data_IF_683802866195
#
_entry.id   IF_683802866195
#
_cell.length_a   1.000
_cell.length_b   1.000
_cell.length_c   1.000
_cell.angle_alpha   90.00
_cell.angle_beta   90.00
_cell.angle_gamma   90.00
#
_symmetry.space_group_name_H-M   'P 1'
#
loop_
_entity.id
_entity.type
_entity.pdbx_description
1 polymer ?
#
# COMPACT_ATOMS: atom_id res chain seq x y z
N UNK A 1 2.41 9.98 25.76
CA UNK A 1 3.21 9.18 24.93
C UNK A 1 4.50 10.25 24.26
N UNK A 2 4.93 9.67 23.71
CA UNK A 2 6.08 10.17 22.76
C UNK A 2 4.84 10.81 21.36
N UNK A 3 4.94 12.19 20.83
CA UNK A 3 4.84 12.77 19.52
C UNK A 3 5.47 12.34 18.32
N UNK A 4 4.37 11.74 17.59
CA UNK A 4 4.82 10.81 16.04
C UNK A 4 6.31 11.68 15.84
N UNK A 5 6.69 13.30 15.84
CA UNK A 5 7.65 14.44 15.65
C UNK A 5 8.87 13.55 16.29
N UNK A 6 8.39 13.52 17.86
CA UNK A 6 9.43 12.69 18.80
C UNK A 6 10.12 11.22 18.00
N UNK A 7 9.41 10.62 17.69
CA UNK A 7 9.78 9.29 16.83
C UNK A 7 10.48 9.10 15.98
N UNK A 8 9.94 10.33 15.23
CA UNK A 8 10.86 10.52 13.79
C UNK A 8 12.14 10.87 13.70
N UNK A 9 12.35 12.35 15.08
CA UNK A 9 13.58 12.48 15.43
C UNK A 9 14.52 11.29 15.69
N UNK A 10 14.11 10.36 16.67
CA UNK A 10 14.69 9.13 17.26
C UNK A 10 14.83 8.06 15.91
N UNK A 11 14.55 7.93 14.99
CA UNK A 11 14.29 6.82 14.16
C UNK A 11 15.91 7.37 13.29
N UNK A 12 15.71 8.90 13.03
CA UNK A 12 16.53 9.48 12.40
C UNK A 12 18.21 9.72 13.13
N UNK A 13 17.86 9.76 14.42
CA UNK A 13 19.52 9.62 14.95
C UNK A 13 20.00 8.56 15.14
N UNK A 14 19.18 7.45 15.44
CA UNK A 14 19.56 6.30 15.28
C UNK A 14 20.00 5.65 14.13
N UNK A 15 19.72 5.93 13.03
CA UNK A 15 19.96 5.65 11.52
C UNK A 15 21.32 6.93 11.31
N UNK A 16 21.91 7.58 11.71
CA UNK A 16 22.96 8.11 11.54
C UNK A 16 24.04 7.74 12.22
N UNK A 17 23.45 7.38 13.89
CA UNK A 17 24.35 6.63 14.55
C UNK A 17 24.74 4.87 14.02
N UNK A 18 24.30 4.49 13.65
CA UNK A 18 24.53 3.37 12.54
C UNK A 18 25.44 3.52 11.26
N UNK A 19 25.23 4.06 10.32
CA UNK A 19 25.92 4.86 9.46
C UNK A 19 27.16 5.12 9.92
N UNK A 20 27.77 6.20 11.15
CA UNK A 20 28.90 6.16 11.82
C UNK A 20 29.34 5.43 12.31
N UNK A 21 28.78 4.26 12.57
CA UNK A 21 29.27 3.34 13.56
C UNK A 21 29.74 2.22 11.86
N UNK A 22 29.60 2.16 10.98
CA UNK A 22 29.54 1.32 10.05
C UNK A 22 29.03 -0.22 9.95
N UNK A 23 28.03 -0.24 10.85
CA UNK A 23 27.45 -1.72 11.05
C UNK A 23 26.15 -1.54 10.66
N UNK A 24 26.26 -1.14 9.45
CA UNK A 24 24.71 -1.60 7.88
C UNK A 24 24.55 -2.27 7.41
N UNK A 25 23.68 -3.32 8.10
CA UNK A 25 23.42 -4.35 7.19
C UNK A 25 21.71 -4.29 6.57
N UNK A 26 21.24 -5.27 5.87
CA UNK A 26 19.97 -5.79 5.45
C UNK A 26 18.86 -5.30 6.93
N UNK A 27 19.34 -6.59 7.87
CA UNK A 27 18.13 -6.72 8.91
C UNK A 27 18.30 -5.30 9.87
N UNK A 28 19.10 -4.07 10.07
CA UNK A 28 18.89 -3.54 10.54
C UNK A 28 18.25 -2.16 9.54
N UNK A 29 18.44 -2.37 8.14
CA UNK A 29 18.27 -1.62 7.27
C UNK A 29 16.04 -2.00 7.19
N UNK A 30 16.16 -3.37 7.14
CA UNK A 30 14.64 -3.48 7.71
C UNK A 30 14.21 -2.85 8.24
N UNK A 31 14.87 -3.08 10.05
CA UNK A 31 13.98 -2.20 11.39
C UNK A 31 13.85 -1.10 10.62
N UNK A 32 14.72 0.01 10.07
CA UNK A 32 14.87 1.25 9.83
C UNK A 32 13.23 1.53 8.97
N UNK A 33 13.51 0.93 7.99
CA UNK A 33 12.46 1.36 6.90
C UNK A 33 11.20 0.66 8.09
N UNK A 34 10.77 -0.28 8.51
CA UNK A 34 9.43 -0.43 9.50
C UNK A 34 9.51 0.76 10.41
N UNK A 35 10.21 0.97 11.19
CA UNK A 35 9.90 1.95 11.78
C UNK A 35 9.48 3.52 11.15
N UNK A 36 10.10 4.08 10.42
CA UNK A 36 9.91 4.78 9.33
C UNK A 36 8.34 4.90 8.87
N UNK A 37 7.51 3.58 8.82
CA UNK A 37 6.71 2.89 8.20
C UNK A 37 5.13 3.07 9.41
N UNK A 38 5.82 2.71 10.42
CA UNK A 38 4.69 3.14 11.53
C UNK A 38 4.91 4.54 11.93
N UNK A 39 5.98 5.27 11.60
CA UNK A 39 5.90 6.66 11.62
C UNK A 39 4.78 7.67 10.62
N UNK A 40 4.51 6.74 9.63
CA UNK A 40 3.44 7.27 8.57
C UNK A 40 4.60 7.90 7.55
N UNK A 41 5.49 7.71 7.72
CA UNK A 41 7.18 8.80 6.77
C UNK A 41 7.01 7.81 5.63
N UNK A 42 6.66 7.57 4.90
CA UNK A 42 6.32 6.66 3.63
C UNK A 42 7.33 6.95 2.81
N UNK A 43 7.97 8.64 2.51
CA UNK A 43 8.76 8.84 1.59
C UNK A 43 10.46 8.18 2.02
N UNK A 44 10.80 8.53 3.75
CA UNK A 44 12.14 7.79 3.94
C UNK A 44 11.88 5.85 4.69
N UNK A 45 10.53 5.44 4.75
CA UNK A 45 10.30 4.40 4.24
C UNK A 45 10.63 3.26 3.73
N UNK A 46 10.34 4.06 2.47
CA UNK A 46 10.13 3.78 0.68
C UNK A 46 11.88 3.06 0.50
N UNK A 47 12.90 4.68 1.02
CA UNK A 47 13.95 5.07 0.48
C UNK A 47 14.77 4.06 1.51
N UNK A 48 14.36 3.38 2.17
CA UNK A 48 15.34 2.69 3.16
C UNK A 48 15.38 1.05 2.57
N UNK A 49 13.48 0.64 2.08
CA UNK A 49 13.50 -0.60 1.68
C UNK A 49 14.24 -0.82 -0.50
N UNK A 50 14.22 0.35 -0.70
CA UNK A 50 14.88 0.37 -1.91
C UNK A 50 16.63 0.77 -1.57
N UNK A 51 17.15 0.85 -1.00
CA UNK A 51 18.29 0.72 -0.24
C UNK A 51 18.47 -0.87 0.01
N UNK A 52 17.44 -1.42 0.58
CA UNK A 52 17.73 -2.72 1.07
C UNK A 52 17.85 -3.82 -0.05
N UNK A 53 16.90 -3.25 -1.30
CA UNK A 53 16.76 -4.28 -2.21
C UNK A 53 18.14 -4.00 -3.10
N UNK A 54 18.89 -2.74 -3.19
CA UNK A 54 20.57 -2.57 -3.77
C UNK A 54 21.54 -3.63 -3.32
N UNK A 55 21.16 -4.25 -2.20
CA UNK A 55 22.25 -5.05 -1.06
C UNK A 55 22.14 -6.72 -1.52
N UNK A 56 23.59 -6.64 -2.13
CA UNK A 56 23.98 -7.90 -2.87
C UNK A 56 23.46 -9.17 -1.85
N UNK A 57 23.90 -8.88 -0.73
CA UNK A 57 23.30 -10.11 0.41
C UNK A 57 22.04 -10.18 1.24
N UNK A 58 21.17 -9.16 0.91
CA UNK A 58 19.98 -9.12 1.54
C UNK A 58 18.66 -10.11 1.30
N UNK A 59 18.77 -10.95 1.93
CA UNK A 59 17.28 -11.95 2.28
C UNK A 59 16.34 -10.51 2.29
N UNK A 60 15.81 -10.21 1.65
CA UNK A 60 14.47 -9.71 1.88
C UNK A 60 12.93 -10.22 2.12
N UNK A 61 12.44 -9.94 3.33
CA UNK A 61 11.51 -10.88 3.93
C UNK A 61 10.40 -10.12 2.42
N UNK A 62 9.28 -11.29 2.58
CA UNK A 62 8.23 -11.33 2.04
C UNK A 62 7.05 -10.61 2.82
N UNK A 63 7.28 -10.13 3.59
CA UNK A 63 6.70 -9.50 4.45
C UNK A 63 7.11 -7.99 4.48
N UNK A 64 8.64 -7.64 4.15
CA UNK A 64 9.07 -6.66 4.06
C UNK A 64 8.45 -5.76 2.46
N UNK A 65 8.91 -6.84 1.38
CA UNK A 65 8.31 -6.84 -0.01
C UNK A 65 6.38 -6.12 0.19
N UNK A 66 6.06 -7.01 0.97
CA UNK A 66 4.17 -6.67 0.90
C UNK A 66 3.97 -5.15 1.52
N UNK A 67 5.00 -4.76 2.48
CA UNK A 67 4.98 -3.39 3.15
C UNK A 67 5.10 -2.40 2.18
N UNK A 68 6.67 -2.67 1.81
CA UNK A 68 6.84 -1.51 0.62
C UNK A 68 5.55 -1.41 -0.64
N UNK A 69 5.49 -2.51 -1.37
CA UNK A 69 4.27 -2.42 -1.99
C UNK A 69 2.90 -1.17 -1.33
N UNK A 70 2.69 -2.05 -0.19
CA UNK A 70 1.48 -0.94 0.75
C UNK A 70 1.91 0.46 0.76
N UNK A 71 2.77 0.73 1.12
CA UNK A 71 3.56 2.18 1.72
C UNK A 71 3.52 2.97 0.14
N UNK A 72 4.40 2.51 -1.18
CA UNK A 72 4.31 2.91 -2.34
C UNK A 72 2.78 3.16 -2.83
N UNK A 73 1.70 2.39 -3.04
CA UNK A 73 0.52 2.78 -3.32
C UNK A 73 -0.40 3.63 -2.49
N UNK A 74 -0.02 4.08 -0.94
CA UNK A 74 -0.31 4.85 0.20
C UNK A 74 0.16 6.42 -0.35
N UNK A 75 1.55 6.12 -0.90
CA UNK A 75 2.15 7.57 -1.52
C UNK A 75 1.71 8.16 -2.39
N UNK A 76 1.44 6.86 -3.59
CA UNK A 76 0.96 7.68 -4.73
C UNK A 76 -0.40 8.42 -4.11
N UNK A 77 -1.17 8.01 -3.61
CA UNK A 77 -2.85 8.31 -3.01
C UNK A 77 -2.30 9.90 -2.87
N UNK A 78 -1.51 9.78 -1.06
CA UNK A 78 -0.95 10.95 -0.88
C UNK A 78 -0.50 12.21 -2.05
N UNK A 79 0.37 11.73 -2.90
CA UNK A 79 1.27 12.64 -3.58
C UNK A 79 -0.06 13.54 -4.87
N UNK A 80 -1.18 12.06 -5.20
CA UNK A 80 -2.12 12.97 -6.09
C UNK A 80 -2.74 13.46 -5.76
N UNK A 81 -3.29 14.21 -3.77
CA UNK A 81 -3.97 14.62 -3.13
C UNK A 81 -3.59 15.91 -2.92
N UNK A 82 -1.88 15.78 -3.12
CA UNK A 82 -0.99 16.93 -2.80
C UNK A 82 -0.45 17.88 -3.55
N UNK A 83 -1.07 17.14 -5.34
CA UNK A 83 -0.33 17.31 -6.34
C UNK A 83 0.99 17.47 -7.30
N UNK A 84 1.53 16.22 -5.89
CA UNK A 84 3.16 16.27 -5.99
C UNK A 84 3.12 15.10 -7.05
N UNK A 85 3.65 15.23 -8.14
CA UNK A 85 4.23 14.48 -9.66
C UNK A 85 2.79 13.97 -10.11
N UNK A 86 1.87 14.64 -9.77
CA UNK A 86 0.91 14.28 -9.85
C UNK A 86 0.24 13.23 -11.28
N UNK A 87 0.83 13.65 -12.68
CA UNK A 87 0.66 12.68 -13.77
C UNK A 87 1.34 11.52 -13.52
N UNK A 88 2.32 11.66 -12.58
CA UNK A 88 3.23 9.96 -12.41
C UNK A 88 2.95 9.24 -11.50
N UNK A 89 1.67 9.55 -10.42
CA UNK A 89 1.33 8.43 -9.77
C UNK A 89 0.48 7.64 -10.33
N UNK A 90 -0.68 7.37 -11.50
CA UNK A 90 -0.91 6.35 -12.03
C UNK A 90 -0.16 5.36 -12.69
N UNK A 91 0.96 5.82 -12.91
CA UNK A 91 1.70 4.61 -13.87
C UNK A 91 2.88 3.95 -12.33
N UNK A 92 3.39 4.65 -11.64
CA UNK A 92 3.55 4.54 -10.25
C UNK A 92 2.49 3.35 -9.49
N UNK A 93 1.20 3.26 -9.41
CA UNK A 93 0.16 2.73 -8.96
C UNK A 93 0.28 1.27 -10.05
N UNK A 94 0.16 1.29 -11.37
CA UNK A 94 0.74 -0.47 -12.28
C UNK A 94 1.61 -0.87 -11.43
N UNK A 95 2.74 0.15 -11.56
CA UNK A 95 4.10 -0.40 -10.97
C UNK A 95 3.80 -1.79 -9.83
N UNK A 96 3.48 -1.17 -8.90
CA UNK A 96 2.92 -1.24 -7.73
C UNK A 96 1.79 -2.60 -7.99
N UNK A 97 0.93 -2.76 -8.37
CA UNK A 97 0.02 -3.75 -9.00
C UNK A 97 0.86 -4.85 -9.66
N UNK A 98 1.65 -4.69 -10.45
CA UNK A 98 2.68 -5.95 -10.95
C UNK A 98 3.23 -6.43 -10.16
N UNK A 99 3.78 -5.34 -8.82
CA UNK A 99 4.58 -6.29 -8.34
C UNK A 99 4.23 -7.20 -6.87
N UNK A 100 2.74 -6.37 -7.01
CA UNK A 100 1.87 -7.18 -5.71
C UNK A 100 1.19 -8.57 -6.84
N UNK A 101 1.02 -8.47 -7.95
CA UNK A 101 0.96 -9.61 -8.90
C UNK A 101 1.81 -11.09 -8.73
N UNK A 102 3.16 -10.38 -8.79
CA UNK A 102 4.27 -11.30 -9.01
C UNK A 102 3.95 -12.57 -7.42
N UNK A 103 3.77 -10.96 -6.40
CA UNK A 103 3.66 -11.66 -5.07
C UNK A 103 2.87 -12.54 -4.78
N UNK A 104 1.61 -12.73 -5.76
CA UNK A 104 0.51 -13.45 -5.43
C UNK A 104 1.05 -14.94 -6.19
N UNK A 105 1.21 -14.79 -7.70
CA UNK A 105 1.76 -15.47 -8.46
C UNK A 105 2.71 -16.91 -8.03
N UNK A 106 3.43 -15.96 -6.96
CA UNK A 106 4.34 -16.96 -6.05
C UNK A 106 3.69 -17.77 -5.05
N UNK A 107 2.76 -17.05 -4.02
CA UNK A 107 2.12 -18.03 -3.50
C UNK A 107 0.86 -16.99 -2.53
N UNK A 108 -0.50 -17.12 -3.31
CA UNK A 108 -1.34 -16.87 -3.13
C UNK A 108 -1.85 -16.49 -1.46
N UNK A 109 -1.60 -15.55 -0.47
CA UNK A 109 -2.08 -15.49 0.98
C UNK A 109 -3.62 -14.41 0.56
N UNK A 110 -4.10 -14.34 1.96
CA UNK A 110 -5.17 -13.67 1.93
C UNK A 110 -4.88 -12.22 2.40
N UNK A 111 -3.53 -12.01 3.27
CA UNK A 111 -2.97 -10.37 2.96
C UNK A 111 -2.67 -10.18 1.75
N UNK A 112 -2.17 -10.93 1.06
CA UNK A 112 -1.31 -10.20 -0.27
C UNK A 112 -2.67 -10.25 -1.49
N UNK A 113 -3.51 -10.80 -1.09
CA UNK A 113 -5.12 -10.44 -1.92
C UNK A 113 -5.94 -9.64 -1.32
N UNK A 114 -5.81 -8.97 0.03
CA UNK A 114 -5.97 -7.53 0.74
C UNK A 114 -4.96 -6.89 0.17
N UNK A 115 -3.75 -6.59 0.24
CA UNK A 115 -3.37 -5.72 -0.52
C UNK A 115 -3.61 -5.37 -2.11
N UNK A 116 -3.79 -6.64 -2.68
CA UNK A 116 -3.88 -6.03 -4.13
C UNK A 116 -5.00 -5.62 -3.75
N UNK A 117 -6.35 -5.67 -3.66
CA UNK A 117 -7.73 -4.94 -3.07
C UNK A 117 -7.44 -3.80 -3.01
N UNK A 118 -6.48 -3.48 -1.72
CA UNK A 118 -6.50 -2.22 -0.94
C UNK A 118 -5.46 -1.15 -2.30
N UNK A 119 -4.55 -1.93 -2.90
CA UNK A 119 -4.06 -1.29 -4.24
C UNK A 119 -5.02 -0.84 -5.54
N UNK A 120 -6.04 -1.66 -5.80
CA UNK A 120 -6.65 -1.27 -6.72
C UNK A 120 -8.04 -0.11 -6.11
N UNK A 121 -8.75 -0.40 -4.66
CA UNK A 121 -8.92 1.06 -4.16
C UNK A 121 -8.17 2.01 -4.15
N UNK A 122 -7.28 2.11 -4.19
CA UNK A 122 -6.54 3.20 -3.90
C UNK A 122 -6.31 3.62 -5.72
N UNK A 123 -6.05 2.73 -6.88
CA UNK A 123 -6.20 3.01 -8.12
C UNK A 123 -7.35 3.91 -8.64
N UNK A 124 -8.56 3.35 -7.88
CA UNK A 124 -9.81 4.34 -8.35
C UNK A 124 -9.59 5.84 -7.74
N UNK A 125 -9.09 6.10 -6.82
CA UNK A 125 -8.60 7.37 -6.14
C UNK A 125 -8.08 7.95 -6.73
N UNK A 126 -6.72 7.94 -7.86
CA UNK A 126 -5.76 8.85 -8.40
C UNK A 126 -6.57 8.71 -10.03
N UNK A 127 -7.59 7.90 -10.63
CA UNK A 127 -8.18 7.64 -11.39
C UNK A 127 -8.98 9.19 -12.10
N UNK A 128 -8.46 9.70 -12.91
CA UNK A 128 -9.58 10.36 -12.96
C UNK A 128 -10.86 10.56 -14.27
N UNK A 129 -10.97 9.15 -14.91
CA UNK A 129 -12.20 8.91 -15.57
C UNK A 129 -13.01 8.05 -14.83
N UNK A 130 -14.59 8.33 -14.51
CA UNK A 130 -15.21 7.56 -14.33
C UNK A 130 -15.22 5.81 -14.61
N UNK A 131 -15.36 5.53 -15.48
CA UNK A 131 -14.95 4.30 -16.34
C UNK A 131 -13.70 3.67 -15.32
N UNK A 132 -12.68 4.19 -15.39
CA UNK A 132 -11.58 3.65 -14.51
C UNK A 132 -11.85 3.71 -13.09
N UNK A 133 -12.36 4.42 -12.24
CA UNK A 133 -12.36 4.13 -11.06
C UNK A 133 -13.66 3.11 -10.88
N UNK A 134 -14.83 2.89 -11.43
CA UNK A 134 -15.97 1.99 -11.31
C UNK A 134 -15.05 0.31 -11.62
N UNK A 135 -13.90 0.53 -12.86
CA UNK A 135 -13.56 -0.91 -13.02
C UNK A 135 -12.75 -1.00 -12.02
N UNK A 136 -11.79 0.06 -11.39
CA UNK A 136 -10.67 -0.21 -10.18
C UNK A 136 -11.61 -0.31 -8.67
N UNK A 137 -12.29 -0.11 -8.99
CA UNK A 137 -13.46 -0.91 -7.58
C UNK A 137 -14.56 -2.30 -7.77
N UNK A 138 -14.68 -2.02 -9.10
CA UNK A 138 -14.61 -4.07 -9.22
C UNK A 138 -13.68 -5.03 -8.90
N UNK A 139 -12.35 -4.61 -9.47
CA UNK A 139 -11.39 -5.09 -9.46
C UNK A 139 -11.03 -5.43 -7.63
N UNK A 140 -11.22 -4.36 -6.87
CA UNK A 140 -10.83 -4.21 -5.57
C UNK A 140 -11.51 -5.08 -5.03
N UNK A 141 -12.83 -5.19 -4.98
CA UNK A 141 -14.14 -5.84 -4.52
C UNK A 141 -13.61 -7.15 -4.96
N UNK A 142 -14.05 -7.75 -5.84
CA UNK A 142 -13.13 -8.82 -5.92
C UNK A 142 -12.06 -9.97 -5.52
N UNK A 143 -10.80 -9.35 -5.34
CA UNK A 143 -9.62 -9.14 -4.68
C UNK A 143 -9.77 -9.20 -3.18
N UNK A 144 -10.69 -8.63 -2.60
CA UNK A 144 -10.92 -8.39 -1.30
C UNK A 144 -12.00 -9.89 -0.77
N UNK A 145 -13.06 -10.25 -1.94
CA UNK A 145 -13.52 -11.26 -1.94
C UNK A 145 -13.03 -12.33 -1.25
N UNK A 146 -11.87 -12.46 -2.48
CA UNK A 146 -10.70 -13.85 -2.69
C UNK A 146 -9.88 -13.94 -1.42
N UNK A 147 -9.79 -12.90 -0.88
CA UNK A 147 -9.10 -12.52 0.42
C UNK A 147 -9.77 -13.65 1.65
N UNK A 148 -11.36 -12.81 1.69
CA UNK A 148 -12.06 -13.40 2.64
C UNK A 148 -12.24 -14.94 2.70
N UNK A 149 -12.54 -15.19 1.60
CA UNK A 149 -12.69 -16.60 1.03
C UNK A 149 -11.21 -17.68 1.60
N UNK A 150 -10.30 -17.25 1.50
CA UNK A 150 -9.40 -18.16 1.72
C UNK A 150 -9.27 -18.66 3.48
N UNK A 151 -9.11 -19.80 2.94
CA UNK A 151 -9.42 -20.96 3.94
C UNK A 151 -8.28 -20.84 5.58
N UNK A 152 -7.35 -20.32 5.49
CA UNK A 152 -6.62 -19.47 6.64
C UNK A 152 -6.96 -17.60 6.90
N UNK A 153 -7.45 -17.24 6.31
CA UNK A 153 -8.40 -16.35 6.99
C UNK A 153 -9.42 -16.04 8.07
N UNK A 154 -10.02 -17.20 8.59
CA UNK A 154 -11.37 -17.53 9.20
C UNK A 154 -12.09 -16.36 10.31
N UNK A 155 -10.60 -15.10 10.72
CA UNK A 155 -11.75 -14.19 11.55
C UNK A 155 -11.11 -12.65 10.77
N UNK A 156 -10.93 -12.86 9.83
CA UNK A 156 -10.26 -11.52 9.58
C UNK A 156 -11.59 -10.49 8.57
N UNK A 157 -11.90 -9.70 9.78
CA UNK A 157 -13.08 -8.76 9.25
C UNK A 157 -12.90 -8.14 8.26
N UNK A 158 -11.47 -7.17 8.03
CA UNK A 158 -11.03 -6.23 6.66
C UNK A 158 -11.32 -6.45 5.82
N UNK A 159 -11.06 -7.44 5.07
CA UNK A 159 -11.23 -8.46 4.04
C UNK A 159 -12.77 -7.98 3.76
N UNK A 160 -13.89 -8.35 4.37
CA UNK A 160 -14.97 -8.69 4.90
C UNK A 160 -15.76 -7.19 4.65
N UNK A 161 -15.41 -6.49 5.49
CA UNK A 161 -15.91 -5.20 5.43
C UNK A 161 -15.36 -4.41 4.24
N UNK A 162 -13.96 -4.33 4.12
CA UNK A 162 -13.78 -3.02 2.34
C UNK A 162 -14.77 -4.30 1.48
N UNK A 163 -14.68 -5.36 1.29
CA UNK A 163 -15.26 -6.09 0.13
C UNK A 163 -17.29 -5.13 -0.01
N UNK A 164 -17.42 -5.51 1.38
CA UNK A 164 -19.13 -5.14 0.94
C UNK A 164 -19.57 -3.58 1.01
N UNK A 165 -18.05 -2.89 1.87
CA UNK A 165 -18.36 -1.10 1.17
C UNK A 165 -18.50 -0.80 -0.15
N UNK A 166 -17.48 -1.49 -0.85
CA UNK A 166 -17.17 -1.42 -2.09
C UNK A 166 -18.54 -1.54 -2.73
N UNK A 167 -19.09 -2.95 -2.51
CA UNK A 167 -20.32 -3.35 -3.12
C UNK A 167 -21.76 -2.58 -2.79
N UNK A 168 -21.70 -1.90 -1.84
CA UNK A 168 -22.51 -1.09 -1.96
C UNK A 168 -22.04 0.36 -2.30
N UNK A 169 -21.21 0.72 -2.37
CA UNK A 169 -20.98 1.88 -3.45
C UNK A 169 -21.09 1.51 -4.88
N UNK A 170 -20.65 0.31 -5.53
CA UNK A 170 -21.12 0.09 -6.67
C UNK A 170 -22.52 -0.41 -6.91
N UNK A 171 -23.25 -1.01 -5.83
CA UNK A 171 -24.99 -0.47 -6.49
C UNK A 171 -25.20 0.88 -6.32
N UNK A 172 -25.12 1.57 -5.70
CA UNK A 172 -25.94 2.87 -5.68
C UNK A 172 -25.07 3.75 -6.97
N UNK A 173 -23.89 3.74 -7.21
CA UNK A 173 -23.49 3.94 -8.69
C UNK A 173 -23.78 3.56 -9.79
N UNK A 174 -24.84 2.26 -9.68
CA UNK A 174 -25.58 1.43 -10.69
C UNK A 174 -27.27 1.78 -10.77
N UNK A 175 -27.47 2.28 -9.37
CA UNK A 175 -28.53 2.29 -9.03
C UNK A 175 -30.01 4.07 -9.27
N UNK A 176 -28.00 4.66 -9.16
CA UNK A 176 -28.47 6.28 -8.99
C UNK A 176 -27.75 6.74 -10.05
N UNK A 177 -27.96 7.20 -11.56
CA UNK A 177 -26.78 7.58 -12.27
C UNK A 177 -27.02 9.07 -11.50
N UNK A 178 -25.88 9.86 -11.80
CA UNK A 178 -25.99 11.22 -10.82
C UNK A 178 -24.90 11.20 -9.34
N UNK A 179 -24.81 9.90 -8.48
CA UNK A 179 -24.29 9.71 -7.32
C UNK A 179 -22.65 10.13 -7.90
N UNK A 180 -22.00 10.54 -8.75
CA UNK A 180 -20.61 10.60 -9.33
C UNK A 180 -19.98 11.79 -7.92
N UNK A 181 -20.43 12.32 -7.30
CA UNK A 181 -20.55 12.89 -6.06
C UNK A 181 -19.93 12.13 -4.56
N UNK A 182 -20.29 10.97 -4.78
CA UNK A 182 -19.93 9.91 -3.84
C UNK A 182 -18.63 9.23 -4.51
N UNK A 183 -18.56 9.25 -5.83
CA UNK A 183 -16.97 8.45 -6.30
C UNK A 183 -15.90 9.76 -5.55
N UNK A 184 -16.04 10.86 -5.80
CA UNK A 184 -15.31 11.82 -5.43
C UNK A 184 -14.62 11.61 -3.73
N UNK A 185 -15.38 11.08 -3.27
CA UNK A 185 -15.03 11.31 -2.09
C UNK A 185 -13.99 9.99 -1.72
N UNK A 186 -14.34 8.78 -2.25
CA UNK A 186 -13.39 7.77 -2.61
C UNK A 186 -12.24 7.55 -3.67
#
# INVERSE_FOLDING_TARGET
GASVKSLLSDVAAISAAVDAAGIRNAAITEREAMAYAECNDYENAIAKFESLLGMEQAGFSLKALEKYCNLRAKLCVKNWQTGKEKSKQPAKMEKVITDLKQLINMSPTAERLSLMGSAYKRKSMISTANADKIKALILAAGYYKQAYNMPQNSNSTYSLINWLEIEKILFLVKTKPGISAIIKKY
#
